data_IF_760131306207
#
_entry.id   IF_760131306207
#
_cell.length_a   1.000
_cell.length_b   1.000
_cell.length_c   1.000
_cell.angle_alpha   90.00
_cell.angle_beta   90.00
_cell.angle_gamma   90.00
#
_symmetry.space_group_name_H-M   'P 1'
#
loop_
_entity.id
_entity.type
_entity.pdbx_description
1 polymer ?
#
# COMPACT_ATOMS: atom_id res chain seq x y z
N UNK A 1 -0.51 -23.30 -5.46
CA UNK A 1 -0.38 -23.42 -6.60
C UNK A 1 0.89 -24.66 -5.77
N UNK A 2 0.35 -26.18 -6.00
CA UNK A 2 0.93 -27.09 -5.61
C UNK A 2 2.62 -27.78 -6.34
N UNK A 3 3.06 -26.66 -7.25
CA UNK A 3 4.51 -26.24 -7.93
C UNK A 3 4.94 -24.96 -7.42
N UNK A 4 4.38 -24.31 -6.28
CA UNK A 4 5.43 -23.75 -5.27
C UNK A 4 5.56 -22.25 -6.19
N UNK A 5 6.93 -21.86 -6.52
CA UNK A 5 7.44 -20.81 -6.14
C UNK A 5 7.08 -19.83 -8.09
N UNK A 6 6.55 -21.04 -8.48
CA UNK A 6 6.45 -20.40 -10.12
C UNK A 6 5.27 -19.40 -10.13
N UNK A 7 4.32 -19.28 -9.12
CA UNK A 7 3.51 -18.66 -9.22
C UNK A 7 3.31 -17.23 -10.00
N UNK A 8 3.23 -17.06 -11.52
CA UNK A 8 3.16 -15.71 -11.80
C UNK A 8 1.61 -15.11 -11.67
N UNK A 9 1.31 -14.28 -11.78
CA UNK A 9 0.38 -13.44 -11.43
C UNK A 9 0.10 -13.23 -13.17
N UNK A 10 -0.83 -13.85 -14.13
CA UNK A 10 -1.71 -13.64 -15.40
C UNK A 10 -2.93 -13.02 -14.64
N UNK A 11 -2.44 -11.41 -15.83
CA UNK A 11 -3.65 -10.34 -15.47
C UNK A 11 -4.21 -10.17 -17.27
N UNK A 12 -5.40 -10.62 -17.11
CA UNK A 12 -5.66 -10.50 -18.61
C UNK A 12 -7.28 -9.63 -18.88
N UNK A 13 -6.78 -8.67 -20.02
CA UNK A 13 -7.84 -7.52 -20.33
C UNK A 13 -8.69 -8.16 -21.31
N UNK A 14 -10.40 -8.55 -20.57
CA UNK A 14 -11.54 -8.76 -21.94
C UNK A 14 -11.40 -7.67 -22.85
N UNK A 15 -11.17 -8.13 -24.31
CA UNK A 15 -11.59 -6.74 -25.51
C UNK A 15 -12.60 -7.83 -26.05
N UNK A 16 -13.34 -7.02 -27.11
CA UNK A 16 -14.11 -7.23 -28.21
C UNK A 16 -13.64 -8.25 -28.78
N UNK A 17 -12.30 -8.24 -28.94
CA UNK A 17 -11.63 -9.57 -30.08
C UNK A 17 -10.94 -10.65 -28.88
N UNK A 18 -11.76 -10.79 -27.56
CA UNK A 18 -11.09 -12.05 -26.57
C UNK A 18 -10.23 -11.15 -25.78
N UNK A 19 -9.71 -11.84 -25.04
CA UNK A 19 -8.64 -11.51 -24.01
C UNK A 19 -7.27 -11.69 -24.31
N UNK A 20 -6.49 -10.27 -23.34
CA UNK A 20 -5.59 -9.88 -24.02
C UNK A 20 -4.42 -9.84 -22.59
N UNK A 21 -3.59 -10.66 -22.51
CA UNK A 21 -2.66 -10.49 -21.87
C UNK A 21 -1.61 -9.34 -21.20
N UNK A 22 -2.01 -8.61 -19.75
CA UNK A 22 -1.76 -7.46 -19.74
C UNK A 22 -0.25 -7.57 -19.43
N UNK A 23 0.57 -6.52 -20.45
CA UNK A 23 2.50 -6.94 -19.89
C UNK A 23 2.13 -6.07 -18.72
N UNK A 24 1.95 -5.37 -18.03
CA UNK A 24 1.94 -4.79 -16.71
C UNK A 24 1.18 -4.05 -16.19
N UNK A 25 0.38 -5.32 -15.02
CA UNK A 25 -0.64 -5.50 -14.58
C UNK A 25 -0.98 -3.96 -13.09
N UNK A 26 0.27 -3.24 -13.06
CA UNK A 26 0.01 -2.26 -12.36
C UNK A 26 -0.76 -0.81 -13.22
N UNK A 27 -0.89 -0.95 -14.70
CA UNK A 27 -1.90 -0.45 -15.16
C UNK A 27 -3.08 -0.12 -15.18
N UNK A 28 -3.73 -1.79 -14.73
CA UNK A 28 -5.14 -2.07 -14.35
C UNK A 28 -5.58 -1.52 -12.84
N UNK A 29 -4.09 -1.73 -11.92
CA UNK A 29 -4.41 -1.79 -10.17
C UNK A 29 -4.45 -0.33 -9.94
N UNK A 30 -4.07 0.91 -10.49
CA UNK A 30 -3.93 2.12 -10.61
C UNK A 30 -5.27 3.16 -11.44
N UNK A 31 -5.86 3.74 -10.49
CA UNK A 31 -6.68 4.80 -11.09
C UNK A 31 -5.93 5.90 -11.69
N UNK A 32 -6.88 6.79 -12.94
CA UNK A 32 -6.08 7.70 -13.45
C UNK A 32 -6.46 8.99 -12.80
N UNK A 33 -7.78 8.99 -11.79
CA UNK A 33 -8.10 10.69 -11.73
C UNK A 33 -8.29 9.92 -10.34
N UNK A 34 -7.40 10.10 -9.38
CA UNK A 34 -7.66 10.37 -8.03
C UNK A 34 -6.74 11.27 -7.37
N UNK A 35 -6.76 12.44 -8.18
CA UNK A 35 -5.56 14.33 -7.58
C UNK A 35 -6.18 14.96 -6.95
N UNK A 36 -5.55 14.92 -5.81
CA UNK A 36 -6.63 15.09 -4.42
C UNK A 36 -7.42 14.95 -4.13
N UNK A 37 -7.82 13.71 -4.10
CA UNK A 37 -8.53 12.67 -3.14
C UNK A 37 -7.88 12.36 -2.16
N UNK A 38 -8.58 12.13 -0.82
CA UNK A 38 -8.01 11.61 -0.03
C UNK A 38 -7.77 10.25 0.56
N UNK A 39 -7.25 9.41 1.44
CA UNK A 39 -7.78 7.76 1.46
C UNK A 39 -6.97 6.81 0.24
N UNK A 40 -5.96 7.47 -0.11
CA UNK A 40 -4.99 6.83 -1.66
C UNK A 40 -3.82 6.72 -1.07
N UNK A 41 -3.25 5.65 -0.96
CA UNK A 41 -2.09 5.18 -0.64
C UNK A 41 -1.63 4.38 -2.12
N UNK A 42 -0.35 4.38 -2.67
CA UNK A 42 0.29 3.41 -3.81
C UNK A 42 0.90 2.48 -3.22
N UNK A 43 0.93 1.35 -3.39
CA UNK A 43 1.98 0.00 -2.74
C UNK A 43 2.51 -0.44 -3.87
N UNK A 44 4.06 -0.51 -3.42
CA UNK A 44 4.43 -1.49 -4.30
C UNK A 44 4.90 -3.26 -3.73
N UNK A 45 3.83 -3.91 -3.99
CA UNK A 45 3.55 -5.12 -3.95
C UNK A 45 4.55 -6.37 -4.67
N UNK A 46 4.65 -7.94 -4.07
CA UNK A 46 5.23 -8.80 -4.69
C UNK A 46 4.34 -9.73 -4.67
N UNK A 47 3.99 -10.80 -5.36
CA UNK A 47 3.23 -11.86 -5.54
C UNK A 47 4.34 -12.96 -6.17
N UNK A 48 4.78 -13.61 -5.73
CA UNK A 48 5.71 -14.74 -6.12
C UNK A 48 6.94 -14.20 -6.18
N UNK A 49 7.62 -13.83 -7.71
CA UNK A 49 8.93 -13.16 -8.35
C UNK A 49 8.38 -11.69 -8.89
N UNK A 50 6.97 -10.96 -9.00
CA UNK A 50 6.72 -10.17 -9.91
C UNK A 50 6.23 -9.01 -8.68
N UNK A 51 7.21 -7.99 -8.93
CA UNK A 51 6.52 -6.83 -8.41
C UNK A 51 5.00 -6.32 -9.68
N UNK A 52 4.40 -5.24 -8.56
CA UNK A 52 2.83 -4.80 -8.54
C UNK A 52 3.16 -3.72 -7.85
N UNK A 53 2.59 -2.56 -8.60
CA UNK A 53 2.13 -1.47 -7.46
C UNK A 53 0.31 -1.74 -7.62
N UNK A 54 -0.59 -1.52 -6.49
CA UNK A 54 -1.34 -1.37 -6.22
C UNK A 54 -1.97 -0.34 -5.15
N UNK A 55 -3.28 -0.01 -5.63
CA UNK A 55 -3.63 0.87 -4.70
C UNK A 55 -4.41 0.45 -3.80
N UNK A 56 -4.49 1.62 -2.26
CA UNK A 56 -4.98 0.96 -1.20
C UNK A 56 -6.25 2.11 -1.34
N UNK A 57 -6.92 2.03 -0.50
CA UNK A 57 -8.40 2.82 -1.08
C UNK A 57 -9.27 2.67 0.97
N UNK A 58 -8.98 3.92 1.43
CA UNK A 58 -9.70 3.61 2.80
C UNK A 58 -10.77 5.06 3.19
N UNK A 59 -11.55 4.34 3.46
CA UNK A 59 -12.60 5.42 4.11
C UNK A 59 -12.99 5.40 5.70
N UNK A 60 -12.70 6.82 6.47
CA UNK A 60 -12.90 6.69 7.77
C UNK A 60 -13.95 8.21 8.14
N UNK A 61 -15.57 7.34 8.38
CA UNK A 61 -15.76 8.19 9.03
C UNK A 61 -16.49 7.98 10.50
N UNK A 62 -16.97 9.36 10.74
CA UNK A 62 -17.43 8.56 12.26
C UNK A 62 -18.44 7.85 12.33
N UNK A 63 -18.83 7.15 13.47
CA UNK A 63 -19.94 6.18 13.61
C UNK A 63 -21.04 6.65 14.00
N UNK A 64 -21.96 6.56 13.07
CA UNK A 64 -23.56 7.07 13.12
C UNK A 64 -24.66 6.19 14.12
N UNK A 65 -24.48 4.90 14.02
CA UNK A 65 -25.55 3.84 14.52
C UNK A 65 -24.55 2.93 15.73
N UNK A 66 -24.06 3.73 16.74
CA UNK A 66 -23.29 3.47 17.89
C UNK A 66 -21.80 2.31 17.75
N UNK A 67 -22.32 1.49 16.90
CA UNK A 67 -21.31 0.68 16.68
C UNK A 67 -20.36 0.59 15.37
N UNK A 68 -18.73 1.06 15.96
CA UNK A 68 -17.85 0.77 14.62
C UNK A 68 -17.89 0.20 13.46
N UNK A 69 -17.78 0.28 12.38
CA UNK A 69 -17.87 -0.39 11.75
C UNK A 69 -16.57 -0.92 10.64
N UNK A 70 -16.32 -2.02 10.53
CA UNK A 70 -14.73 -2.66 10.05
C UNK A 70 -14.90 -3.31 8.44
N UNK A 71 -14.24 -2.81 8.03
CA UNK A 71 -14.34 -4.18 6.47
C UNK A 71 -13.31 -3.48 5.64
N UNK A 72 -12.89 -4.71 5.34
CA UNK A 72 -11.44 -4.66 4.02
C UNK A 72 -12.06 -5.78 3.35
N UNK A 73 -11.73 -5.41 1.87
CA UNK A 73 -11.93 -6.28 0.94
C UNK A 73 -10.37 -6.05 0.05
N UNK A 74 -10.23 -7.39 0.11
CA UNK A 74 -8.62 -7.50 -0.80
C UNK A 74 -7.32 -7.71 0.24
N UNK A 75 -7.46 -7.35 1.54
CA UNK A 75 -6.86 -7.58 2.63
C UNK A 75 -7.35 -8.14 3.98
N UNK A 76 -6.68 -9.13 4.54
CA UNK A 76 -7.13 -9.42 5.65
C UNK A 76 -7.92 -8.53 6.72
N UNK A 77 -8.75 -8.83 7.32
CA UNK A 77 -9.63 -7.92 8.12
C UNK A 77 -8.70 -8.24 9.69
N UNK A 78 -8.13 -8.81 9.55
CA UNK A 78 -7.84 -8.87 11.24
C UNK A 78 -6.22 -8.43 11.73
N UNK A 79 -5.46 -8.27 9.98
CA UNK A 79 -4.30 -7.55 10.15
C UNK A 79 -4.69 -6.17 9.83
N UNK A 80 -5.78 -5.96 9.53
CA UNK A 80 -6.67 -4.03 9.59
C UNK A 80 -6.91 -3.69 10.69
N UNK A 81 -7.30 -4.65 11.50
CA UNK A 81 -7.86 -4.53 12.98
C UNK A 81 -6.41 -3.94 13.86
N UNK A 82 -5.14 -4.77 13.67
CA UNK A 82 -3.79 -4.98 14.15
C UNK A 82 -3.63 -3.38 14.05
N UNK A 83 -3.50 -3.15 12.52
CA UNK A 83 -3.12 -1.93 12.24
C UNK A 83 -3.61 -0.88 12.94
N UNK A 84 -4.51 -0.48 12.97
CA UNK A 84 -5.79 0.21 13.37
C UNK A 84 -5.38 0.42 15.52
N UNK A 85 -5.56 -0.73 15.83
CA UNK A 85 -4.74 -1.05 17.34
C UNK A 85 -3.81 -0.08 17.09
N UNK A 86 -2.59 -0.62 16.23
CA UNK A 86 -1.18 0.40 16.05
C UNK A 86 -1.02 1.92 16.25
N UNK A 87 -1.86 2.04 15.32
CA UNK A 87 -2.33 3.68 15.39
C UNK A 87 -2.91 4.12 16.33
N UNK A 88 -4.10 3.43 17.21
CA UNK A 88 -4.13 4.16 18.32
C UNK A 88 -3.06 4.16 19.55
N UNK A 89 -2.54 3.12 20.01
CA UNK A 89 -1.94 2.92 20.53
C UNK A 89 -0.50 3.20 20.99
N UNK A 90 0.23 3.42 19.68
CA UNK A 90 1.56 4.19 19.05
C UNK A 90 1.30 5.22 18.64
N UNK A 91 0.44 5.53 17.86
CA UNK A 91 0.66 7.01 16.97
C UNK A 91 -0.56 8.08 17.74
N UNK A 92 -1.62 7.74 18.30
CA UNK A 92 -2.08 8.02 18.91
C UNK A 92 -3.36 8.83 18.12
N UNK A 93 -3.74 8.05 17.16
CA UNK A 93 -5.24 8.19 16.77
C UNK A 93 -6.17 7.67 17.56
N UNK A 94 -7.02 8.47 17.50
CA UNK A 94 -8.48 8.10 18.07
C UNK A 94 -9.78 7.63 17.23
N UNK A 95 -9.42 6.22 16.60
CA UNK A 95 -10.34 5.48 15.70
C UNK A 95 -11.67 4.52 16.43
N UNK A 96 -11.82 4.89 17.80
CA UNK A 96 -12.07 3.47 18.46
C UNK A 96 -14.06 3.82 17.86
N UNK A 97 -13.99 4.88 17.59
CA UNK A 97 -15.57 5.64 17.21
C UNK A 97 -15.70 5.59 15.64
N UNK A 98 -14.66 4.82 15.21
CA UNK A 98 -14.69 5.24 13.50
C UNK A 98 -14.59 4.62 12.61
N UNK A 99 -16.25 4.52 11.81
CA UNK A 99 -16.13 3.18 10.74
C UNK A 99 -14.78 3.55 9.96
N UNK A 100 -14.55 2.21 9.65
CA UNK A 100 -13.12 2.26 9.12
C UNK A 100 -13.47 1.40 7.77
N UNK A 101 -13.41 1.51 6.24
CA UNK A 101 -13.74 0.33 5.37
C UNK A 101 -12.26 1.00 4.20
N UNK A 102 -11.64 -0.29 3.94
CA UNK A 102 -10.76 -0.36 3.07
C UNK A 102 -10.64 -1.45 1.91
N UNK A 103 -10.22 -0.97 0.31
CA UNK A 103 -10.42 -1.37 -0.27
C UNK A 103 -9.20 -1.82 -0.88
N UNK A 104 -8.74 -2.32 -1.35
CA UNK A 104 -7.60 -2.58 -2.66
C UNK A 104 -8.13 -3.21 -3.96
N UNK A 105 -7.46 -1.51 -4.20
CA UNK A 105 -8.17 -1.57 -5.97
C UNK A 105 -7.90 -3.15 -7.14
N UNK A 106 -8.99 -3.44 -7.76
CA UNK A 106 -8.73 -4.35 -8.97
C UNK A 106 -9.11 -5.49 -8.20
N UNK A 107 -9.76 -5.48 -7.33
CA UNK A 107 -10.37 -6.45 -6.95
C UNK A 107 -9.29 -7.94 -5.95
N UNK A 108 -8.27 -7.81 -6.38
CA UNK A 108 -7.13 -8.65 -6.05
C UNK A 108 -7.05 -9.00 -4.33
N UNK A 109 -6.84 -10.43 -3.99
CA UNK A 109 -6.53 -10.47 -2.36
C UNK A 109 -4.91 -10.36 -2.38
N UNK A 110 -4.12 -9.17 -1.90
CA UNK A 110 -2.86 -9.21 -1.60
C UNK A 110 -2.49 -9.66 -0.16
N UNK A 111 -1.49 -10.50 0.22
CA UNK A 111 -0.83 -11.42 1.32
C UNK A 111 0.11 -10.49 1.36
N UNK A 112 0.87 -9.64 0.73
CA UNK A 112 2.38 -9.29 1.17
C UNK A 112 2.44 -8.53 2.48
N UNK A 113 2.94 -8.35 3.36
CA UNK A 113 2.67 -7.59 4.43
C UNK A 113 3.08 -6.11 4.13
N UNK A 114 4.59 -6.12 3.21
CA UNK A 114 4.90 -4.79 2.56
C UNK A 114 3.62 -3.83 1.99
N UNK A 115 2.55 -4.51 1.85
CA UNK A 115 1.59 -3.21 1.46
C UNK A 115 1.00 -2.53 2.94
N UNK A 116 1.32 -2.47 4.20
CA UNK A 116 0.84 -2.00 5.64
C UNK A 116 0.97 -0.72 5.68
N UNK A 117 2.22 -0.01 5.09
CA UNK A 117 2.53 0.87 4.93
C UNK A 117 1.61 1.74 4.27
N UNK A 118 1.24 1.40 2.86
CA UNK A 118 0.34 2.13 2.35
C UNK A 118 -1.09 2.01 2.98
N UNK A 119 -1.57 0.68 3.37
CA UNK A 119 -2.70 0.97 4.26
C UNK A 119 -3.41 1.64 5.22
N UNK A 120 -1.70 1.59 6.35
CA UNK A 120 -1.70 2.90 7.21
C UNK A 120 -2.02 4.62 6.49
N UNK A 121 -1.65 4.40 6.03
CA UNK A 121 -1.03 5.68 5.03
C UNK A 121 -2.53 6.37 4.19
N UNK A 122 -3.40 5.15 3.89
CA UNK A 122 -4.95 5.42 3.49
C UNK A 122 -5.22 5.58 4.36
N UNK A 123 -5.72 4.72 5.35
CA UNK A 123 -6.17 5.01 6.70
C UNK A 123 -6.33 6.87 6.92
N UNK A 124 -4.72 6.97 7.45
CA UNK A 124 -4.53 7.88 8.12
C UNK A 124 -4.51 9.22 6.96
N UNK A 125 -4.88 9.64 5.70
CA UNK A 125 -4.95 10.35 4.69
C UNK A 125 -6.69 10.31 4.71
N UNK A 126 -7.43 9.24 4.70
CA UNK A 126 -8.80 9.82 4.58
C UNK A 126 -9.04 10.21 6.41
N UNK A 127 -8.83 9.62 7.52
CA UNK A 127 -8.92 10.49 8.76
C UNK A 127 -8.93 11.68 8.79
N UNK A 128 -7.81 12.31 8.51
CA UNK A 128 -7.32 13.42 8.11
C UNK A 128 -7.87 14.41 7.34
N UNK A 129 -8.56 13.87 6.51
CA UNK A 129 -8.98 14.55 5.40
C UNK A 129 -7.99 15.24 4.07
N UNK A 130 -6.52 14.43 4.17
CA UNK A 130 -5.55 15.46 3.72
C UNK A 130 -4.72 14.15 2.46
N UNK A 131 -4.96 14.38 1.06
CA UNK A 131 -4.78 13.44 -0.31
C UNK A 131 -3.10 13.45 0.05
N UNK A 132 -2.67 12.39 -0.46
CA UNK A 132 -1.33 11.76 -0.27
C UNK A 132 -0.90 12.44 -1.86
N UNK A 133 0.22 12.40 -2.15
CA UNK A 133 0.41 13.09 -3.55
C UNK A 133 0.39 12.21 -4.64
N UNK A 134 0.39 12.32 -5.63
CA UNK A 134 0.10 11.18 -6.30
C UNK A 134 0.97 10.44 -7.25
N UNK A 135 2.79 11.19 -6.94
CA UNK A 135 3.38 10.21 -7.78
C UNK A 135 4.47 9.84 -6.38
N UNK A 136 3.59 9.21 -5.19
CA UNK A 136 4.60 8.80 -4.08
C UNK A 136 3.93 7.62 -4.19
N UNK A 137 4.57 6.45 -4.01
CA UNK A 137 5.14 5.10 -3.52
C UNK A 137 5.62 4.61 -2.38
N UNK A 138 4.63 3.11 -1.93
CA UNK A 138 5.39 3.03 -0.74
C UNK A 138 5.18 1.32 -0.40
N UNK A 139 6.58 1.05 0.34
CA UNK A 139 6.56 -0.44 0.90
C UNK A 139 7.20 -0.28 2.46
N UNK A 140 6.16 -1.31 3.03
CA UNK A 140 6.76 -1.48 4.45
C UNK A 140 5.87 -2.17 5.11
N UNK A 141 6.42 -3.41 6.48
CA UNK A 141 5.43 -3.75 6.93
C UNK A 141 5.41 -3.08 8.05
N UNK A 142 4.36 -3.47 9.18
CA UNK A 142 4.30 -2.49 10.17
C UNK A 142 4.39 -3.70 11.64
N UNK A 143 5.49 -3.48 12.35
CA UNK A 143 4.85 -4.04 13.85
C UNK A 143 4.45 -3.80 14.56
N UNK A 144 3.56 -4.69 15.92
CA UNK A 144 3.00 -4.02 16.52
C UNK A 144 3.60 -2.57 17.27
N UNK A 145 5.23 -2.81 17.70
CA UNK A 145 5.35 -1.46 18.50
C UNK A 145 5.21 -0.63 17.76
N UNK A 146 4.70 -0.28 16.40
CA UNK A 146 4.63 0.78 15.18
C UNK A 146 6.36 1.23 14.43
N UNK A 147 7.25 -0.31 14.90
CA UNK A 147 8.23 -0.20 13.60
C UNK A 147 7.95 -0.59 12.73
N UNK A 148 8.70 0.11 11.29
CA UNK A 148 8.18 -0.14 10.31
C UNK A 148 9.83 -0.85 9.80
N UNK A 149 9.14 -2.13 9.58
CA UNK A 149 10.23 -3.51 9.28
C UNK A 149 10.52 -3.42 7.82
N UNK A 150 12.08 -3.84 7.56
CA UNK A 150 12.27 -3.76 6.54
C UNK A 150 11.28 -4.86 5.38
N UNK A 151 11.64 -4.79 4.15
CA UNK A 151 10.55 -5.41 3.69
C UNK A 151 11.78 -6.74 2.49
N UNK A 152 11.49 -7.79 1.82
CA UNK A 152 12.20 -8.08 0.79
C UNK A 152 12.39 -7.53 -0.57
N UNK A 153 12.78 -7.65 -1.39
CA UNK A 153 13.27 -7.37 -2.75
C UNK A 153 13.15 -6.15 -2.83
N UNK A 154 13.40 -5.04 -2.08
CA UNK A 154 13.47 -3.68 -2.07
C UNK A 154 13.59 -2.64 -3.18
N UNK A 155 14.64 -3.29 -4.06
CA UNK A 155 15.05 -3.21 -5.44
C UNK A 155 14.34 -3.70 -6.76
N UNK A 156 13.61 -4.42 -6.70
CA UNK A 156 12.44 -4.91 -7.61
C UNK A 156 11.37 -3.74 -7.20
N UNK A 157 10.86 -3.66 -6.01
CA UNK A 157 9.37 -2.75 -5.97
C UNK A 157 9.91 -1.67 -6.64
N UNK A 158 11.03 -0.93 -6.06
CA UNK A 158 12.10 0.36 -6.22
C UNK A 158 11.57 0.64 -8.05
N UNK A 159 12.10 -0.70 -8.53
CA UNK A 159 12.50 -0.95 -9.81
C UNK A 159 11.05 -0.81 -10.72
N UNK A 160 9.82 -1.37 -10.30
CA UNK A 160 8.48 -1.23 -10.61
C UNK A 160 8.04 0.26 -10.69
N UNK A 161 7.94 0.88 -9.56
CA UNK A 161 7.59 2.73 -9.21
C UNK A 161 8.49 3.14 -10.26
N UNK A 162 9.15 3.52 -10.60
CA UNK A 162 10.39 3.91 -11.36
C UNK A 162 9.78 4.08 -12.47
N UNK A 163 9.81 2.62 -13.02
CA UNK A 163 9.47 1.97 -14.84
C UNK A 163 7.89 2.61 -14.70
N UNK A 164 7.13 3.20 -13.74
CA UNK A 164 5.90 3.68 -13.98
C UNK A 164 5.94 4.98 -14.08
N UNK A 165 6.91 5.81 -13.43
CA UNK A 165 6.51 7.23 -13.32
C UNK A 165 7.11 7.89 -11.92
N UNK A 166 7.08 7.09 -10.76
CA UNK A 166 6.97 7.70 -9.99
C UNK A 166 8.14 8.21 -9.59
N UNK A 167 7.71 9.40 -8.55
CA UNK A 167 9.11 10.00 -8.71
C UNK A 167 9.55 9.92 -6.86
N UNK A 168 8.69 9.60 -5.66
CA UNK A 168 9.01 9.33 -4.70
C UNK A 168 8.82 7.99 -4.11
N UNK A 169 9.66 7.39 -3.44
CA UNK A 169 9.32 5.80 -2.69
C UNK A 169 9.29 6.18 -1.41
N UNK A 170 8.80 5.80 0.23
CA UNK A 170 8.61 5.73 1.21
C UNK A 170 9.20 4.27 1.39
N UNK A 171 10.09 4.11 1.90
CA UNK A 171 10.22 2.65 2.45
C UNK A 171 11.00 2.50 4.18
N UNK A 172 10.93 1.39 4.48
CA UNK A 172 12.30 0.93 5.71
C UNK A 172 13.72 1.54 5.76
N UNK A 173 13.65 2.22 6.37
CA UNK A 173 15.06 2.61 7.23
C UNK A 173 16.11 1.49 6.79
N UNK A 174 15.92 0.32 7.04
CA UNK A 174 16.67 -0.58 7.64
C UNK A 174 16.81 -0.97 5.51
N UNK A 175 16.13 -0.68 5.13
CA UNK A 175 16.44 -1.41 3.50
C UNK A 175 17.72 -0.38 2.83
N UNK A 176 17.20 0.54 3.73
CA UNK A 176 18.77 1.73 2.95
C UNK A 176 20.11 0.85 2.53
N UNK A 177 20.24 -0.12 3.71
CA UNK A 177 21.38 -0.43 3.89
C UNK A 177 21.55 -1.70 2.39
N UNK A 178 23.14 -1.53 1.85
CA UNK A 178 23.43 -2.61 0.59
C UNK A 178 22.32 -1.73 -0.34
N UNK A 179 21.49 -1.22 -0.34
CA UNK A 179 20.59 -0.40 -1.34
C UNK A 179 21.87 0.29 -2.99
N UNK A 180 22.10 0.01 -3.71
CA UNK A 180 22.46 0.75 -4.69
C UNK A 180 22.16 2.29 -5.19
N UNK A 181 22.03 3.41 -4.30
CA UNK A 181 21.07 4.25 -4.68
C UNK A 181 21.86 4.91 -5.85
N UNK A 182 22.50 5.02 -6.47
CA UNK A 182 23.43 5.00 -7.64
C UNK A 182 22.40 4.89 -9.12
N UNK A 183 22.17 4.07 -8.76
CA UNK A 183 21.21 3.63 -9.66
C UNK A 183 19.61 3.72 -10.10
N UNK A 184 19.25 4.60 -8.66
CA UNK A 184 17.84 4.61 -8.48
C UNK A 184 17.40 6.03 -8.88
N UNK A 185 16.76 6.61 -9.86
CA UNK A 185 16.25 8.28 -9.93
C UNK A 185 15.26 8.90 -9.13
N UNK A 186 14.65 7.73 -8.50
CA UNK A 186 13.58 8.54 -7.57
C UNK A 186 14.00 8.83 -6.38
N UNK A 187 13.54 9.98 -5.75
CA UNK A 187 13.85 10.39 -4.26
C UNK A 187 13.53 9.11 -3.28
N UNK A 188 14.27 8.99 -2.38
CA UNK A 188 14.59 7.84 -1.76
C UNK A 188 13.78 8.43 -0.05
N UNK A 189 12.37 8.22 0.48
CA UNK A 189 11.96 8.41 2.09
C UNK A 189 11.85 7.80 2.81
N UNK A 190 13.06 7.29 3.62
CA UNK A 190 13.63 6.23 4.62
C UNK A 190 12.67 6.88 5.92
N UNK A 191 12.08 5.90 6.35
CA UNK A 191 11.14 6.12 7.88
C UNK A 191 11.15 4.54 8.40
N UNK A 192 11.46 4.98 9.78
CA UNK A 192 11.62 4.08 10.99
C UNK A 192 10.58 3.54 11.72
N UNK A 193 9.40 4.52 11.66
CA UNK A 193 8.50 4.52 12.91
C UNK A 193 7.11 4.94 11.97
N UNK A 194 5.73 4.69 11.95
CA UNK A 194 4.45 4.70 11.54
C UNK A 194 4.63 6.14 11.86
N UNK A 195 4.50 7.28 13.31
CA UNK A 195 4.66 8.42 13.27
C UNK A 195 5.44 9.21 12.93
N UNK A 196 6.53 8.77 12.30
CA UNK A 196 7.79 9.55 11.43
C UNK A 196 7.03 9.84 9.99
N UNK A 197 6.19 9.09 10.04
CA UNK A 197 5.41 9.78 8.14
C UNK A 197 4.55 10.93 8.87
N UNK A 198 5.18 11.86 8.50
CA UNK A 198 4.10 13.30 8.33
C UNK A 198 4.00 13.22 6.80
N UNK A 199 2.59 13.37 6.23
CA UNK A 199 2.42 13.89 4.80
C UNK A 199 3.10 15.48 5.25
N UNK A 200 3.92 15.57 4.22
CA UNK A 200 4.95 16.75 4.12
C UNK A 200 3.93 17.75 3.07
#
# INVERSE_FOLDING_TARGET
NRFGSTAELGIYEMRQDGLRQVSNPSELLLSQDHEGMSGIAIASAIEGIRPFLIETQALVSSAVYGNPQRSATGFDIRRMNMLLAVLEKRVGFKLAQKDVFLNIAGGLKVNDPAIDLAVISSILSSNMDTAIEPEVCMAGEIGLSGEIRPVNRIEQRIGEAEKLGFKRFILPKYNMQGLNTKKIKMELIPVRRSEERRVG
#
